data_IF_300565601356
#
_entry.id   IF_300565601356
#
_cell.length_a   1.000
_cell.length_b   1.000
_cell.length_c   1.000
_cell.angle_alpha   90.00
_cell.angle_beta   90.00
_cell.angle_gamma   90.00
#
_symmetry.space_group_name_H-M   'P 1'
#
loop_
_entity.id
_entity.type
_entity.pdbx_description
1 polymer ?
#
# COMPACT_ATOMS: atom_id res chain seq x y z
N UNK A 1 -43.19 2.43 21.36
CA UNK A 1 -42.32 1.85 19.47
C UNK A 1 -43.55 1.95 18.74
N UNK A 2 -44.21 1.07 18.53
CA UNK A 2 -45.64 0.82 17.69
C UNK A 2 -46.10 2.02 17.39
N UNK A 3 -46.67 2.65 18.09
CA UNK A 3 -47.47 3.91 18.03
C UNK A 3 -46.42 4.85 17.14
N UNK A 4 -44.93 5.02 17.63
CA UNK A 4 -43.95 6.02 16.79
C UNK A 4 -44.26 5.47 15.22
N UNK A 5 -43.51 4.37 15.32
CA UNK A 5 -44.00 3.34 13.57
C UNK A 5 -44.92 3.50 12.90
N UNK A 6 -46.38 3.34 13.35
CA UNK A 6 -47.51 3.68 12.98
C UNK A 6 -47.43 4.88 12.43
N UNK A 7 -47.50 6.27 13.43
CA UNK A 7 -47.79 7.76 13.03
C UNK A 7 -46.43 7.68 11.55
N UNK A 8 -45.04 6.91 11.97
CA UNK A 8 -44.07 7.52 10.35
C UNK A 8 -44.67 6.64 9.88
N UNK A 9 -45.14 5.89 9.42
CA UNK A 9 -45.67 4.98 8.10
C UNK A 9 -46.93 5.41 7.89
N UNK A 10 -47.80 5.68 8.12
CA UNK A 10 -48.86 6.72 7.80
C UNK A 10 -48.38 8.18 7.38
N UNK A 11 -47.63 8.83 7.94
CA UNK A 11 -46.94 10.28 7.63
C UNK A 11 -45.96 10.02 6.24
N UNK A 12 -45.19 8.49 6.15
CA UNK A 12 -44.66 8.20 5.18
C UNK A 12 -45.38 8.08 3.27
N UNK A 13 -46.73 7.54 4.03
CA UNK A 13 -47.93 6.91 2.90
C UNK A 13 -48.20 8.22 2.54
N UNK A 14 -48.55 9.05 3.27
CA UNK A 14 -49.31 10.48 3.17
C UNK A 14 -48.39 11.03 2.41
N UNK A 15 -47.35 11.68 2.20
CA UNK A 15 -46.08 11.92 1.07
C UNK A 15 -46.53 10.58 0.06
N UNK A 16 -46.22 9.35 0.46
CA UNK A 16 -46.40 8.72 -0.94
C UNK A 16 -47.63 9.37 -2.12
N UNK A 17 -48.87 9.78 -1.18
CA UNK A 17 -50.01 9.95 -2.03
C UNK A 17 -49.94 10.80 -2.40
N UNK A 18 -49.70 12.31 -1.66
CA UNK A 18 -49.31 12.87 -2.22
C UNK A 18 -48.33 13.68 -3.54
N UNK A 19 -47.06 12.86 -3.56
CA UNK A 19 -46.48 12.67 -4.70
C UNK A 19 -47.52 11.79 -5.68
N UNK A 20 -47.78 10.70 -5.46
CA UNK A 20 -48.51 10.24 -6.50
C UNK A 20 -49.37 10.71 -7.27
N UNK A 21 -50.15 12.00 -6.61
CA UNK A 21 -51.35 12.61 -7.23
C UNK A 21 -50.29 13.64 -8.51
N UNK A 22 -49.06 13.90 -7.78
CA UNK A 22 -48.11 15.06 -8.13
C UNK A 22 -47.64 14.49 -9.56
N UNK A 23 -47.58 13.28 -9.66
CA UNK A 23 -46.92 12.52 -10.75
C UNK A 23 -47.84 12.13 -11.95
N UNK A 24 -49.28 11.64 -11.24
CA UNK A 24 -50.18 11.23 -12.30
C UNK A 24 -51.52 11.95 -12.40
N UNK A 25 -52.02 13.06 -11.95
CA UNK A 25 -52.47 13.79 -12.31
C UNK A 25 -52.01 14.95 -13.05
N UNK A 26 -51.03 15.70 -12.29
CA UNK A 26 -50.40 17.21 -12.48
C UNK A 26 -49.82 17.21 -14.03
N UNK A 27 -49.19 16.10 -14.53
CA UNK A 27 -48.73 16.10 -15.94
C UNK A 27 -49.71 16.31 -16.96
N UNK A 28 -51.41 15.88 -16.63
CA UNK A 28 -52.32 15.15 -17.52
C UNK A 28 -53.12 16.30 -17.30
N UNK A 29 -53.23 17.46 -16.22
CA UNK A 29 -53.92 18.38 -16.15
C UNK A 29 -53.54 19.75 -16.40
N UNK A 30 -54.27 20.51 -17.40
CA UNK A 30 -53.50 21.74 -17.76
C UNK A 30 -54.03 21.96 -19.42
N UNK A 31 -53.49 23.16 -20.00
CA UNK A 31 -53.28 23.56 -21.04
C UNK A 31 -51.65 22.84 -21.57
N UNK A 32 -52.13 22.76 -22.93
CA UNK A 32 -50.87 21.65 -23.81
C UNK A 32 -49.96 22.70 -24.09
N UNK A 33 -48.52 23.23 -23.83
CA UNK A 33 -47.75 24.13 -24.28
C UNK A 33 -47.59 24.07 -25.77
N UNK A 34 -47.46 25.11 -26.27
CA UNK A 34 -47.64 25.41 -27.78
C UNK A 34 -46.66 24.51 -28.35
N UNK A 35 -45.47 24.57 -27.65
CA UNK A 35 -44.16 23.67 -28.14
C UNK A 35 -44.59 22.18 -27.91
N UNK A 36 -45.31 21.32 -28.09
CA UNK A 36 -45.83 20.14 -27.45
C UNK A 36 -47.26 19.22 -28.45
N UNK A 37 -47.40 20.46 -29.29
CA UNK A 37 -48.42 20.12 -30.28
C UNK A 37 -48.45 19.23 -31.81
N UNK A 38 -47.21 19.04 -31.36
CA UNK A 38 -46.75 18.15 -32.76
C UNK A 38 -46.34 16.86 -32.33
N UNK A 39 -46.21 16.97 -31.29
CA UNK A 39 -46.03 15.45 -31.21
C UNK A 39 -47.04 14.50 -30.94
N UNK A 40 -46.87 12.71 -31.56
CA UNK A 40 -47.38 11.95 -32.01
C UNK A 40 -47.74 10.84 -30.80
N UNK A 41 -48.73 10.52 -30.79
CA UNK A 41 -48.67 9.14 -29.69
C UNK A 41 -47.56 8.16 -29.92
N UNK A 42 -47.51 7.52 -29.08
CA UNK A 42 -46.35 6.25 -29.30
C UNK A 42 -47.24 4.97 -29.99
N UNK A 43 -46.13 4.58 -30.56
CA UNK A 43 -46.58 3.36 -31.13
C UNK A 43 -47.10 2.35 -30.55
N UNK A 44 -48.16 1.48 -31.06
CA UNK A 44 -49.32 0.62 -29.95
C UNK A 44 -48.34 -0.24 -29.31
N UNK A 45 -47.58 -0.89 -29.96
CA UNK A 45 -46.12 -1.85 -29.15
C UNK A 45 -46.06 -1.32 -27.59
N UNK A 46 -45.52 0.24 -27.40
CA UNK A 46 -45.33 0.67 -26.28
C UNK A 46 -45.90 0.83 -25.42
N UNK A 47 -47.67 0.53 -26.05
CA UNK A 47 -48.54 0.20 -24.64
C UNK A 47 -48.54 -0.90 -24.01
N UNK A 48 -48.21 -2.06 -25.06
CA UNK A 48 -48.67 -3.10 -24.33
C UNK A 48 -47.82 -3.60 -22.92
N UNK A 49 -46.61 -3.33 -22.49
CA UNK A 49 -46.13 -3.70 -21.30
C UNK A 49 -47.05 -2.77 -20.34
N UNK A 50 -47.35 -1.74 -20.33
CA UNK A 50 -47.57 -1.16 -19.84
C UNK A 50 -48.99 -1.76 -18.71
N UNK A 51 -49.83 -1.53 -20.36
CA UNK A 51 -51.41 -2.08 -20.10
C UNK A 51 -51.74 -3.97 -19.75
N UNK A 52 -50.37 -4.57 -19.78
CA UNK A 52 -50.55 -5.98 -18.98
C UNK A 52 -49.98 -6.01 -17.79
N UNK A 53 -48.87 -5.00 -17.62
CA UNK A 53 -48.73 -4.88 -16.03
C UNK A 53 -50.01 -4.36 -15.22
N UNK A 54 -50.84 -3.13 -15.60
CA UNK A 54 -52.16 -2.55 -15.48
C UNK A 54 -53.16 -3.40 -15.39
N UNK A 55 -53.41 -4.38 -16.19
CA UNK A 55 -54.64 -5.49 -15.55
C UNK A 55 -53.57 -6.71 -15.05
N UNK A 56 -52.62 -7.07 -14.78
CA UNK A 56 -52.18 -8.00 -13.77
C UNK A 56 -52.32 -7.46 -12.98
N UNK A 57 -51.98 -6.15 -12.50
CA UNK A 57 -52.31 -5.14 -11.10
C UNK A 57 -53.88 -5.63 -10.50
N UNK A 58 -54.49 -5.33 -11.43
CA UNK A 58 -56.44 -4.70 -11.40
C UNK A 58 -56.53 -6.48 -10.76
N UNK A 59 -56.08 -7.42 -11.60
CA UNK A 59 -56.27 -8.97 -11.65
C UNK A 59 -56.14 -9.48 -10.12
N UNK A 60 -54.60 -8.70 -9.83
CA UNK A 60 -54.00 -9.28 -8.76
C UNK A 60 -54.94 -8.79 -7.53
N UNK A 61 -55.54 -7.17 -7.47
CA UNK A 61 -56.37 -6.49 -6.40
C UNK A 61 -57.42 -7.48 -6.15
N UNK A 62 -58.30 -7.80 -7.09
CA UNK A 62 -59.55 -8.10 -7.73
C UNK A 62 -59.86 -9.45 -7.16
N UNK A 63 -58.81 -10.67 -7.20
CA UNK A 63 -58.88 -12.36 -7.09
C UNK A 63 -57.38 -12.21 -5.84
N UNK A 64 -57.39 -11.63 -4.82
CA UNK A 64 -56.03 -11.50 -3.49
C UNK A 64 -55.89 -12.67 -3.36
N UNK A 65 -56.77 -13.93 -3.28
CA UNK A 65 -56.86 -15.30 -2.80
C UNK A 65 -55.75 -16.30 -3.87
N UNK A 66 -56.24 -16.35 -4.96
CA UNK A 66 -55.43 -16.96 -5.86
C UNK A 66 -53.86 -16.94 -5.90
N UNK A 67 -53.32 -15.81 -6.22
CA UNK A 67 -51.81 -15.38 -5.65
C UNK A 67 -51.16 -15.18 -4.47
N UNK A 68 -52.52 -15.13 -3.34
CA UNK A 68 -52.17 -15.26 -1.98
C UNK A 68 -51.73 -16.76 -1.21
N UNK A 69 -52.50 -17.63 -1.74
CA UNK A 69 -52.28 -18.82 -1.75
C UNK A 69 -51.63 -19.65 -2.47
N UNK A 70 -51.13 -18.79 -3.70
CA UNK A 70 -50.22 -19.96 -4.82
C UNK A 70 -49.02 -19.44 -4.35
N UNK A 71 -48.70 -18.12 -4.62
CA UNK A 71 -47.29 -17.36 -4.48
C UNK A 71 -46.69 -16.66 -2.74
N UNK A 72 -47.83 -16.02 -2.03
CA UNK A 72 -47.50 -15.23 -1.06
C UNK A 72 -47.30 -16.31 -0.06
N UNK A 73 -48.11 -17.32 -0.17
CA UNK A 73 -48.39 -18.03 1.57
C UNK A 73 -47.41 -19.15 1.57
N UNK A 74 -46.59 -19.86 0.81
CA UNK A 74 -45.54 -20.27 0.48
C UNK A 74 -44.21 -19.87 0.68
N UNK A 75 -43.93 -18.37 0.28
CA UNK A 75 -43.02 -17.64 0.19
C UNK A 75 -42.77 -16.99 2.21
N UNK A 76 -43.27 -16.48 2.85
CA UNK A 76 -44.30 -16.35 3.73
C UNK A 76 -43.26 -17.79 4.95
N UNK A 77 -44.15 -18.76 4.33
CA UNK A 77 -43.39 -19.82 5.26
C UNK A 77 -42.28 -20.08 5.67
N UNK A 78 -41.79 -20.14 4.01
CA UNK A 78 -40.50 -20.72 3.96
C UNK A 78 -39.65 -19.45 4.64
N UNK A 79 -39.45 -17.86 4.68
CA UNK A 79 -39.04 -17.18 5.31
C UNK A 79 -38.89 -16.73 7.17
N UNK A 80 -40.77 -17.16 7.24
CA UNK A 80 -41.16 -17.28 8.83
C UNK A 80 -40.51 -18.25 9.62
N UNK A 81 -40.81 -19.44 9.06
CA UNK A 81 -39.69 -20.98 9.80
C UNK A 81 -41.12 -21.81 9.85
N UNK A 82 -42.70 -20.98 9.99
CA UNK A 82 -43.31 -21.46 10.42
C UNK A 82 -44.57 -21.78 10.08
N UNK A 83 -45.60 -22.00 9.87
CA UNK A 83 -47.29 -21.93 8.69
C UNK A 83 -47.58 -20.37 9.31
N UNK A 84 -47.39 -19.21 8.60
CA UNK A 84 -48.36 -18.36 8.79
C UNK A 84 -49.54 -18.52 7.89
N UNK A 85 -50.53 -18.51 8.48
CA UNK A 85 -51.77 -18.14 7.07
C UNK A 85 -52.18 -16.81 7.36
N UNK A 86 -51.71 -16.48 5.84
CA UNK A 86 -51.62 -15.21 5.28
C UNK A 86 -52.96 -15.01 4.45
N UNK A 87 -54.13 -14.60 5.33
CA UNK A 87 -55.38 -14.29 4.46
C UNK A 87 -55.25 -12.74 4.10
N UNK A 88 -55.73 -12.92 2.65
CA UNK A 88 -55.99 -11.67 2.27
C UNK A 88 -57.09 -11.69 1.34
N UNK A 89 -58.02 -10.71 1.47
CA UNK A 89 -58.94 -10.30 2.08
C UNK A 89 -59.70 -9.41 1.03
N UNK A 90 -59.87 -8.84 0.02
CA UNK A 90 -60.56 -7.52 -0.48
C UNK A 90 -61.23 -6.72 0.48
N UNK A 91 -62.30 -7.35 1.69
CA UNK A 91 -62.55 -6.68 2.26
C UNK A 91 -62.37 -7.11 3.87
N UNK A 92 -61.96 -6.50 4.82
CA UNK A 92 -61.99 -6.84 5.97
C UNK A 92 -62.75 -5.97 7.01
N UNK A 93 -63.69 -5.82 6.62
CA UNK A 93 -64.79 -4.71 7.59
C UNK A 93 -64.40 -3.56 8.06
N UNK A 94 -65.33 -2.92 9.04
CA UNK A 94 -64.99 -1.45 9.60
C UNK A 94 -63.44 -1.75 10.32
N UNK A 95 -62.39 -1.68 10.33
CA UNK A 95 -61.53 -1.67 11.32
C UNK A 95 -60.24 -0.46 11.04
N UNK A 96 -59.55 -0.63 12.15
CA UNK A 96 -58.55 0.24 12.51
C UNK A 96 -57.64 0.99 11.24
N UNK A 97 -56.99 0.05 10.36
CA UNK A 97 -56.36 -0.13 8.84
C UNK A 97 -57.05 0.59 8.38
N UNK A 98 -58.68 0.41 8.17
CA UNK A 98 -59.13 1.02 6.89
C UNK A 98 -59.41 2.35 7.53
N UNK A 99 -59.17 3.09 8.45
CA UNK A 99 -59.86 4.33 8.89
C UNK A 99 -58.14 5.25 8.57
N UNK A 100 -57.13 4.35 8.91
CA UNK A 100 -55.85 5.04 8.84
C UNK A 100 -55.54 4.98 7.23
N UNK A 101 -56.46 4.08 6.40
CA UNK A 101 -56.01 4.56 4.83
C UNK A 101 -56.55 5.43 4.52
N UNK A 102 -58.22 5.16 4.93
CA UNK A 102 -58.98 6.30 4.68
C UNK A 102 -58.50 7.76 5.22
N UNK A 103 -58.16 8.07 6.13
CA UNK A 103 -57.25 8.88 7.17
C UNK A 103 -55.85 9.30 6.01
N UNK A 104 -55.26 8.54 5.52
CA UNK A 104 -53.86 8.94 5.01
C UNK A 104 -53.95 9.11 2.79
N UNK A 105 -55.51 9.04 2.69
CA UNK A 105 -55.93 9.03 1.62
C UNK A 105 -56.18 10.87 1.29
N UNK A 106 -57.17 11.19 2.68
CA UNK A 106 -58.03 12.57 2.95
C UNK A 106 -57.11 13.29 2.99
N UNK A 107 -55.83 12.88 4.28
CA UNK A 107 -54.50 14.13 4.26
C UNK A 107 -54.08 14.19 3.12
N UNK A 108 -53.63 12.91 2.60
CA UNK A 108 -52.57 13.32 1.32
C UNK A 108 -53.20 13.83 0.05
N UNK A 109 -54.24 14.30 0.07
CA UNK A 109 -55.22 14.84 -1.05
C UNK A 109 -55.04 16.17 -0.41
N UNK A 110 -55.58 16.26 0.74
CA UNK A 110 -55.75 18.02 1.79
C UNK A 110 -53.96 18.36 1.15
N UNK A 111 -52.82 17.66 1.22
CA UNK A 111 -51.64 18.63 1.27
C UNK A 111 -51.74 18.39 -0.30
N UNK A 112 -51.36 17.81 -1.12
CA UNK A 112 -51.64 17.65 -2.71
C UNK A 112 -52.05 19.15 -2.86
N UNK A 113 -53.33 19.65 -2.57
CA UNK A 113 -54.43 21.04 -2.87
C UNK A 113 -53.37 21.68 -2.34
N UNK A 114 -52.77 22.09 -0.97
CA UNK A 114 -51.50 22.89 0.19
C UNK A 114 -50.35 22.69 -0.75
N UNK A 115 -49.86 21.95 -1.01
CA UNK A 115 -48.48 21.44 -1.46
C UNK A 115 -48.54 22.44 -2.85
N UNK A 116 -48.83 23.60 -3.12
CA UNK A 116 -48.27 24.24 -4.49
C UNK A 116 -46.60 24.17 -4.28
N UNK A 117 -46.26 23.88 -5.94
CA UNK A 117 -44.57 24.16 -6.12
C UNK A 117 -43.85 25.61 -6.01
N UNK A 118 -43.16 25.90 -5.48
CA UNK A 118 -42.41 27.19 -5.10
C UNK A 118 -40.93 27.01 -5.19
N UNK A 119 -40.48 28.21 -5.94
CA UNK A 119 -38.95 27.98 -6.17
C UNK A 119 -38.33 28.02 -4.30
N UNK A 120 -39.29 28.57 -3.87
CA UNK A 120 -38.39 28.58 -2.48
C UNK A 120 -38.86 27.29 -1.59
N UNK A 121 -39.51 26.49 -1.99
CA UNK A 121 -39.56 25.37 -1.54
C UNK A 121 -38.36 24.12 -1.68
N UNK A 122 -38.36 24.13 -3.41
CA UNK A 122 -37.33 23.43 -3.51
C UNK A 122 -35.72 24.26 -3.28
N UNK A 123 -35.34 25.42 -3.13
CA UNK A 123 -34.14 25.76 -2.68
C UNK A 123 -33.82 25.18 -1.81
N UNK A 124 -35.11 24.98 -0.44
CA UNK A 124 -35.40 24.40 1.07
C UNK A 124 -34.82 23.22 0.82
N UNK A 125 -35.33 21.97 -0.32
CA UNK A 125 -35.03 20.75 -0.04
C UNK A 125 -33.92 20.73 -0.69
N UNK A 126 -33.37 21.49 -1.55
CA UNK A 126 -31.90 21.60 -2.18
C UNK A 126 -31.16 21.75 -1.06
N UNK A 127 -31.22 22.57 0.19
CA UNK A 127 -30.14 22.45 1.18
C UNK A 127 -30.15 21.35 1.76
N UNK A 128 -31.28 20.72 2.26
CA UNK A 128 -31.06 19.07 2.02
C UNK A 128 -29.99 18.16 1.88
N UNK A 129 -30.20 18.55 0.34
CA UNK A 129 -28.98 17.61 -0.59
C UNK A 129 -27.36 17.60 0.06
N UNK A 130 -27.24 18.59 0.87
CA UNK A 130 -25.97 18.43 1.85
C UNK A 130 -25.74 17.24 2.19
N UNK A 131 -26.99 16.62 2.83
CA UNK A 131 -26.97 15.07 3.54
C UNK A 131 -27.18 13.94 2.62
N UNK A 132 -27.20 14.72 1.34
CA UNK A 132 -27.69 13.33 0.31
C UNK A 132 -26.32 12.27 0.48
N UNK A 133 -26.55 10.89 0.51
CA UNK A 133 -25.87 9.73 0.48
C UNK A 133 -24.85 10.18 -1.36
N UNK A 134 -25.56 10.29 -2.21
CA UNK A 134 -24.64 10.52 -3.40
C UNK A 134 -23.48 11.82 -2.97
N UNK A 135 -23.57 12.85 -2.38
CA UNK A 135 -22.39 13.82 -1.97
C UNK A 135 -21.61 12.84 -1.31
N UNK A 136 -22.08 12.05 -0.28
CA UNK A 136 -21.20 11.27 0.67
C UNK A 136 -20.53 10.56 0.23
N UNK A 137 -20.74 9.66 -1.03
CA UNK A 137 -20.14 8.75 -2.04
C UNK A 137 -18.83 9.41 -2.92
N UNK A 138 -19.12 10.75 -3.42
CA UNK A 138 -18.37 11.64 -4.35
C UNK A 138 -17.40 11.97 -3.34
N UNK A 139 -17.73 12.70 -2.33
CA UNK A 139 -16.71 13.33 -1.55
C UNK A 139 -15.11 12.22 -0.93
N UNK A 140 -15.90 10.83 -0.53
CA UNK A 140 -15.28 9.72 -0.20
C UNK A 140 -14.20 9.44 -1.98
N UNK A 141 -14.77 8.91 -2.56
CA UNK A 141 -14.35 9.00 -3.54
C UNK A 141 -12.87 10.07 -4.29
N UNK A 142 -13.70 11.41 -4.04
CA UNK A 142 -12.40 12.09 -3.94
C UNK A 142 -11.35 11.87 -3.60
N UNK A 143 -11.99 11.72 -2.36
CA UNK A 143 -10.79 11.78 -0.86
C UNK A 143 -9.92 10.93 -0.86
N UNK A 144 -10.40 9.57 -1.70
CA UNK A 144 -9.70 8.55 -1.85
C UNK A 144 -8.61 8.61 -3.05
N UNK A 145 -9.10 9.24 -3.77
CA UNK A 145 -8.14 9.79 -5.21
C UNK A 145 -7.14 10.65 -4.77
N UNK A 146 -7.19 11.84 -4.16
CA UNK A 146 -6.58 12.40 -3.42
C UNK A 146 -5.34 11.82 -2.33
N UNK A 147 -5.59 10.78 -1.78
CA UNK A 147 -5.18 10.50 -0.82
C UNK A 147 -4.23 9.45 -1.87
N UNK A 148 -4.37 8.64 -3.12
CA UNK A 148 -3.74 7.97 -3.15
C UNK A 148 -2.91 8.34 -4.52
N UNK A 149 -2.60 9.55 -4.84
CA UNK A 149 -1.82 10.82 -5.54
C UNK A 149 -0.87 10.91 -4.72
N UNK A 150 -1.19 11.41 -3.18
CA UNK A 150 -0.29 11.72 -2.29
C UNK A 150 0.52 10.85 -1.35
N UNK A 151 -0.23 9.60 -1.49
CA UNK A 151 0.59 8.07 -1.12
C UNK A 151 1.53 7.79 -2.10
N UNK A 152 1.41 8.26 -3.52
CA UNK A 152 1.98 7.47 -4.74
C UNK A 152 3.41 8.54 -4.59
N UNK A 153 2.71 9.93 -4.41
CA UNK A 153 3.74 10.83 -4.67
C UNK A 153 4.70 10.97 -3.02
N UNK A 154 4.04 10.22 -2.36
CA UNK A 154 5.39 9.97 -1.42
C UNK A 154 6.62 8.81 -1.33
N UNK A 155 5.54 7.55 -1.91
CA UNK A 155 6.17 6.17 -2.22
C UNK A 155 7.25 5.87 -2.91
N UNK A 156 6.49 6.72 -4.54
CA UNK A 156 6.83 6.21 -5.98
C UNK A 156 7.33 7.76 -6.54
N UNK A 157 8.37 8.73 -5.81
CA UNK A 157 8.82 9.59 -6.41
C UNK A 157 9.69 9.60 -7.40
N UNK A 158 10.03 8.09 -8.53
CA UNK A 158 11.49 8.56 -8.91
C UNK A 158 12.42 8.69 -8.67
N UNK A 159 12.57 8.83 -7.29
CA UNK A 159 14.35 8.97 -7.12
C UNK A 159 14.68 8.12 -6.26
N UNK A 160 16.18 7.33 -6.70
CA UNK A 160 16.54 6.65 -6.02
C UNK A 160 16.74 6.81 -4.69
N UNK A 161 17.52 8.08 -4.02
CA UNK A 161 17.90 8.85 -2.46
C UNK A 161 16.20 8.25 -1.74
N UNK A 162 15.32 8.64 -2.45
CA UNK A 162 13.96 8.49 -1.12
C UNK A 162 13.35 7.14 -1.19
N UNK A 163 13.62 6.08 -2.17
CA UNK A 163 13.51 4.67 -2.21
C UNK A 163 14.59 3.99 -0.83
N UNK A 164 15.62 4.58 -1.20
CA UNK A 164 16.76 4.04 -0.41
C UNK A 164 16.49 4.72 1.17
N UNK A 165 16.39 5.81 1.45
CA UNK A 165 15.76 6.13 2.80
C UNK A 165 14.88 5.52 3.22
N UNK A 166 13.84 5.21 2.81
CA UNK A 166 12.92 4.53 3.06
C UNK A 166 13.58 2.63 3.74
N UNK A 167 14.30 2.05 2.53
CA UNK A 167 14.60 0.78 3.11
C UNK A 167 14.90 0.84 4.40
N UNK A 168 15.81 1.83 4.41
CA UNK A 168 16.77 2.47 5.67
C UNK A 168 16.27 2.53 6.80
N UNK A 169 15.14 3.54 6.82
CA UNK A 169 14.26 3.34 7.91
C UNK A 169 13.68 2.55 8.23
N UNK A 170 12.78 1.58 7.49
CA UNK A 170 12.25 0.38 7.80
C UNK A 170 13.08 -0.58 8.02
N UNK A 171 14.30 -0.72 7.76
CA UNK A 171 15.20 -1.85 8.21
C UNK A 171 15.59 -1.19 9.86
N UNK A 172 15.62 0.09 10.16
CA UNK A 172 16.08 0.00 11.49
C UNK A 172 14.25 0.24 12.60
N UNK A 173 13.22 0.46 12.03
CA UNK A 173 12.30 0.10 12.43
C UNK A 173 12.47 -1.31 12.78
N UNK A 174 12.79 -2.48 11.97
CA UNK A 174 12.67 -4.00 12.63
C UNK A 174 13.59 -4.08 13.38
N UNK A 175 14.72 -3.48 13.49
CA UNK A 175 16.12 -3.99 14.35
C UNK A 175 15.83 -3.26 15.16
N UNK A 176 14.51 -2.37 15.68
CA UNK A 176 14.50 -1.74 17.11
C UNK A 176 13.64 -2.52 17.42
N UNK A 177 12.54 -2.91 16.59
CA UNK A 177 11.50 -4.17 16.92
C UNK A 177 12.09 -5.27 17.84
N UNK A 178 13.15 -5.83 17.13
CA UNK A 178 14.35 -6.72 17.45
C UNK A 178 14.70 -6.42 18.85
N UNK A 179 15.75 -5.22 18.81
CA UNK A 179 16.23 -4.91 19.98
C UNK A 179 15.18 -4.76 21.20
N UNK A 180 14.18 -4.22 21.27
CA UNK A 180 12.64 -4.47 22.15
C UNK A 180 12.44 -5.60 22.40
N UNK A 181 12.21 -6.74 21.82
CA UNK A 181 11.99 -8.20 22.05
C UNK A 181 13.06 -9.06 22.54
N UNK A 182 14.06 -8.75 22.00
CA UNK A 182 15.08 -9.94 22.37
C UNK A 182 16.18 -9.89 23.79
N UNK A 183 15.41 -8.96 24.84
CA UNK A 183 16.34 -8.71 25.92
C UNK A 183 16.91 -8.22 26.46
N UNK A 184 17.63 -8.22 27.83
CA UNK A 184 18.50 -6.64 27.83
C UNK A 184 19.90 -6.51 27.18
N UNK A 185 20.55 -6.07 26.76
CA UNK A 185 21.80 -5.22 26.35
C UNK A 185 23.01 -5.00 27.35
N UNK A 186 23.31 -6.33 27.70
CA UNK A 186 24.86 -6.49 28.22
C UNK A 186 26.27 -6.56 27.77
N UNK A 187 27.18 -5.70 28.51
CA UNK A 187 28.64 -5.93 27.63
C UNK A 187 29.60 -6.67 28.73
N UNK A 188 29.61 -8.57 28.50
CA UNK A 188 30.15 -9.15 29.81
C UNK A 188 31.85 -8.73 29.28
N UNK A 189 32.50 -7.83 30.15
CA UNK A 189 34.28 -7.59 29.62
C UNK A 189 35.01 -8.34 30.03
N UNK A 190 34.54 -9.87 30.37
CA UNK A 190 35.49 -11.34 31.02
C UNK A 190 35.80 -11.78 29.42
N UNK A 191 35.14 -11.70 28.41
CA UNK A 191 35.15 -12.22 27.00
C UNK A 191 35.58 -11.16 26.22
N UNK A 192 36.18 -10.03 26.22
CA UNK A 192 36.33 -9.22 25.71
C UNK A 192 38.15 -9.42 25.65
N UNK A 193 38.58 -9.40 24.34
CA UNK A 193 39.85 -9.35 24.27
C UNK A 193 40.67 -8.13 23.96
N UNK A 194 41.76 -7.81 25.17
CA UNK A 194 42.82 -6.65 25.38
C UNK A 194 42.48 -5.95 23.81
N UNK A 195 42.76 -4.58 24.27
CA UNK A 195 42.94 -3.71 22.59
C UNK A 195 44.14 -3.92 22.92
N UNK A 196 44.63 -4.27 20.94
CA UNK A 196 45.95 -4.01 20.90
C UNK A 196 46.05 -2.08 20.45
N UNK A 197 47.31 -2.22 20.65
CA UNK A 197 47.80 -0.57 19.50
C UNK A 197 47.97 -0.60 18.60
N UNK A 198 48.22 -1.61 17.56
CA UNK A 198 48.22 -2.19 16.51
C UNK A 198 46.61 -2.41 16.11
N UNK A 199 45.60 -2.43 16.65
CA UNK A 199 44.14 -2.63 16.39
C UNK A 199 43.95 -0.74 16.70
N UNK A 200 44.37 -0.20 17.68
CA UNK A 200 43.39 1.33 18.21
C UNK A 200 44.16 2.06 16.95
N UNK A 201 45.24 1.99 16.19
CA UNK A 201 46.00 2.85 15.25
C UNK A 201 45.63 2.38 13.88
N UNK A 202 44.50 0.94 13.85
CA UNK A 202 44.13 0.78 12.69
C UNK A 202 42.43 1.55 12.53
N UNK A 203 41.96 1.22 13.09
CA UNK A 203 40.57 2.38 13.85
C UNK A 203 40.86 3.60 13.69
N UNK A 204 41.96 4.25 14.41
CA UNK A 204 42.31 5.60 13.74
C UNK A 204 42.49 5.64 12.16
N UNK A 205 43.27 4.81 11.49
CA UNK A 205 43.06 5.11 10.14
C UNK A 205 41.50 4.91 9.48
N UNK A 206 40.79 4.28 10.05
CA UNK A 206 39.33 3.83 9.34
C UNK A 206 38.93 5.44 9.59
N UNK A 207 39.02 6.12 10.64
CA UNK A 207 38.16 7.04 11.45
C UNK A 207 38.84 8.27 10.37
N UNK A 208 39.72 8.44 10.02
CA UNK A 208 40.60 9.16 9.18
C UNK A 208 40.09 9.24 7.97
N UNK A 209 39.90 8.32 7.20
CA UNK A 209 39.70 7.35 6.27
C UNK A 209 38.26 8.19 5.86
N UNK A 210 37.42 7.55 7.05
CA UNK A 210 35.99 8.15 6.86
C UNK A 210 35.96 9.82 6.78
N UNK A 211 36.51 10.38 7.65
CA UNK A 211 36.67 11.54 7.76
C UNK A 211 36.79 12.31 6.23
N UNK A 212 37.42 12.47 5.63
CA UNK A 212 38.35 12.75 4.17
C UNK A 212 37.20 12.17 3.35
N UNK A 213 36.77 11.24 3.19
CA UNK A 213 35.44 10.60 2.79
C UNK A 213 34.45 11.43 2.52
N UNK A 214 33.81 12.12 3.74
CA UNK A 214 32.85 12.64 4.22
C UNK A 214 33.16 14.09 3.86
N UNK A 215 34.28 14.99 4.23
CA UNK A 215 34.37 16.23 4.23
C UNK A 215 34.53 16.61 2.40
N UNK A 216 35.60 15.58 1.85
CA UNK A 216 36.10 16.45 0.63
C UNK A 216 35.15 16.69 -0.74
N UNK A 217 35.52 17.77 -1.22
CA UNK A 217 34.57 18.07 -2.31
C UNK A 217 34.91 17.58 -3.35
N UNK A 218 36.10 16.89 -3.66
CA UNK A 218 36.60 16.23 -4.94
C UNK A 218 36.26 14.14 -4.98
N UNK A 219 35.84 14.11 -6.18
CA UNK A 219 35.98 12.61 -6.39
C UNK A 219 36.70 12.09 -5.84
N UNK A 220 37.94 12.45 -6.87
CA UNK A 220 39.12 11.56 -6.34
C UNK A 220 39.52 11.07 -5.06
N UNK A 221 39.49 12.74 -4.43
CA UNK A 221 39.66 12.15 -2.91
C UNK A 221 38.79 11.58 -2.17
N UNK A 222 37.87 11.03 -2.81
CA UNK A 222 36.49 10.40 -1.42
C UNK A 222 36.79 8.96 -1.86
N UNK A 223 37.10 8.72 -3.34
CA UNK A 223 37.54 7.40 -3.50
C UNK A 223 38.74 6.91 -3.01
N UNK A 224 40.01 8.27 -3.01
CA UNK A 224 41.40 7.50 -2.13
C UNK A 224 40.76 7.00 -0.78
N UNK A 225 40.29 7.83 0.03
CA UNK A 225 39.50 8.24 1.51
C UNK A 225 38.56 7.20 1.59
N UNK A 226 37.99 6.04 0.22
CA UNK A 226 37.26 5.23 0.68
C UNK A 226 38.05 4.06 0.64
N UNK A 227 39.34 4.32 0.12
CA UNK A 227 39.94 2.63 -0.26
C UNK A 227 41.07 2.94 0.89
N UNK A 228 41.38 4.06 1.62
CA UNK A 228 42.40 4.04 3.31
C UNK A 228 41.31 3.55 4.14
N UNK A 229 39.90 3.33 3.90
CA UNK A 229 39.26 2.58 4.77
C UNK A 229 39.01 0.77 4.27
N UNK A 230 39.15 0.51 3.21
CA UNK A 230 39.31 -0.82 2.49
C UNK A 230 41.17 -1.01 3.21
N UNK A 231 42.01 -0.47 3.11
CA UNK A 231 42.89 -0.72 3.23
C UNK A 231 43.43 -1.20 5.01
N UNK A 232 42.58 -0.13 5.85
CA UNK A 232 42.31 -0.63 7.31
C UNK A 232 41.51 -1.57 7.78
N UNK A 233 40.64 -2.31 7.00
CA UNK A 233 40.20 -3.77 6.60
C UNK A 233 41.02 -4.61 6.60
N UNK A 234 41.70 -4.30 6.10
CA UNK A 234 42.89 -5.65 5.41
C UNK A 234 43.79 -5.71 6.24
N UNK A 235 44.20 -4.22 6.83
CA UNK A 235 45.23 -4.68 7.94
C UNK A 235 44.53 -5.47 9.13
N UNK A 236 42.94 -5.61 9.94
CA UNK A 236 42.40 -5.71 10.50
C UNK A 236 42.33 -7.71 9.89
N UNK A 237 42.34 -7.90 8.86
CA UNK A 237 42.32 -9.20 8.61
C UNK A 237 43.63 -9.66 8.80
N UNK A 238 44.58 -8.88 8.48
CA UNK A 238 46.39 -9.81 8.71
C UNK A 238 46.44 -10.03 10.07
N UNK A 239 45.96 -8.70 10.97
CA UNK A 239 45.94 -9.18 12.44
C UNK A 239 45.57 -10.10 13.51
N UNK A 240 44.10 -10.66 12.43
CA UNK A 240 43.01 -11.91 12.85
C UNK A 240 43.17 -13.18 12.13
N UNK A 241 44.32 -13.17 11.35
CA UNK A 241 45.29 -14.40 10.69
C UNK A 241 44.51 -14.80 9.68
N UNK A 242 43.73 -13.87 8.95
CA UNK A 242 43.09 -14.23 7.56
C UNK A 242 43.73 -13.46 6.02
N UNK A 243 44.96 -13.84 5.86
CA UNK A 243 45.68 -13.62 4.94
C UNK A 243 45.26 -14.03 3.87
N UNK A 244 44.44 -14.99 3.25
CA UNK A 244 43.80 -15.27 2.04
C UNK A 244 42.55 -13.66 1.30
N UNK A 245 41.70 -13.26 2.95
CA UNK A 245 41.05 -12.21 3.24
C UNK A 245 41.87 -10.82 2.98
N UNK A 246 43.05 -10.73 3.47
CA UNK A 246 43.73 -9.93 3.13
C UNK A 246 44.07 -9.57 2.07
N UNK A 247 44.70 -10.49 1.42
CA UNK A 247 45.43 -10.32 -0.21
C UNK A 247 44.30 -10.08 -0.93
N UNK A 248 42.74 -10.54 -0.93
CA UNK A 248 41.67 -10.54 -1.77
C UNK A 248 40.93 -9.06 -1.70
N UNK A 249 41.13 -8.71 -0.48
CA UNK A 249 40.75 -7.32 0.30
C UNK A 249 41.48 -6.19 -0.81
N UNK A 250 42.67 -6.44 -0.58
CA UNK A 250 43.55 -5.30 -1.05
C UNK A 250 43.82 -5.62 -2.51
N UNK A 251 43.69 -6.53 -3.23
CA UNK A 251 43.53 -6.43 -4.50
C UNK A 251 42.42 -5.85 -5.18
N UNK A 252 41.13 -6.43 -4.72
CA UNK A 252 39.60 -5.85 -5.18
C UNK A 252 39.73 -4.57 -4.70
N UNK A 253 40.31 -3.92 -3.78
CA UNK A 253 40.09 -2.20 -3.19
C UNK A 253 41.26 -1.38 -4.14
N UNK A 254 42.50 -1.95 -4.36
CA UNK A 254 42.85 -1.13 -5.74
C UNK A 254 42.55 -1.70 -6.83
N UNK A 255 41.65 -2.60 -7.21
CA UNK A 255 41.07 -2.51 -8.34
C UNK A 255 39.92 -1.79 -9.00
N UNK A 256 39.22 -1.34 -7.85
CA UNK A 256 38.06 -0.66 -7.81
C UNK A 256 38.52 0.90 -7.63
N UNK A 257 39.55 0.77 -7.08
CA UNK A 257 39.94 2.63 -7.16
C UNK A 257 40.61 2.99 -8.44
N UNK A 258 41.02 1.83 -9.08
CA UNK A 258 41.24 2.27 -10.67
C UNK A 258 40.68 2.43 -11.76
N UNK A 259 39.59 1.84 -11.16
CA UNK A 259 37.80 1.49 -11.83
C UNK A 259 37.24 3.07 -11.77
N UNK A 260 37.53 3.34 -10.08
CA UNK A 260 36.33 4.22 -10.45
C UNK A 260 37.17 5.50 -11.07
N UNK A 261 38.60 5.70 -10.67
CA UNK A 261 39.56 6.96 -11.22
C UNK A 261 39.18 6.86 -12.54
N UNK A 262 39.34 5.60 -13.45
CA UNK A 262 39.09 5.67 -14.99
C UNK A 262 37.48 6.46 -15.46
N UNK A 263 36.64 5.40 -14.66
CA UNK A 263 35.17 6.54 -14.87
C UNK A 263 35.00 7.92 -14.37
N UNK A 264 35.21 8.44 -12.90
CA UNK A 264 35.54 9.65 -12.39
C UNK A 264 36.00 10.73 -14.04
N UNK A 265 37.28 9.92 -14.07
CA UNK A 265 38.01 10.78 -15.35
C UNK A 265 36.85 11.90 -16.18
N UNK A 266 35.97 10.44 -16.76
CA UNK A 266 35.36 10.72 -17.98
C UNK A 266 34.06 11.78 -17.37
N UNK A 267 33.92 12.39 -16.09
CA UNK A 267 32.68 12.45 -15.42
C UNK A 267 32.63 14.16 -15.30
N UNK A 268 31.74 15.36 -15.75
CA UNK A 268 31.81 16.15 -15.43
C UNK A 268 32.08 16.72 -13.74
N UNK A 269 32.76 17.46 -13.60
CA UNK A 269 32.80 17.61 -11.72
C UNK A 269 31.61 17.51 -11.05
N UNK A 270 31.41 17.84 -9.79
CA UNK A 270 30.34 17.21 -8.84
C UNK A 270 29.30 19.20 -9.22
N UNK A 271 28.03 18.72 -10.02
CA UNK A 271 27.03 19.75 -9.74
C UNK A 271 27.00 20.15 -8.36
N UNK A 272 27.50 21.15 -7.87
CA UNK A 272 27.37 22.00 -6.42
C UNK A 272 25.91 22.48 -6.88
N UNK A 273 24.95 21.64 -6.40
CA UNK A 273 23.29 22.23 -6.14
C UNK A 273 23.67 23.18 -5.10
N UNK A 274 23.62 24.67 -5.69
CA UNK A 274 23.56 25.77 -4.92
C UNK A 274 22.56 25.62 -4.23
N UNK A 275 22.50 25.43 -2.20
CA UNK A 275 21.18 25.21 -1.68
C UNK A 275 20.47 23.40 -1.48
N UNK A 276 21.87 22.96 -1.13
CA UNK A 276 21.73 21.68 -0.17
C UNK A 276 20.84 21.90 0.92
N UNK A 277 19.33 21.55 1.12
CA UNK A 277 18.71 22.37 2.36
C UNK A 277 19.62 21.79 3.16
N UNK A 278 19.68 22.24 4.27
CA UNK A 278 20.46 22.26 5.64
C UNK A 278 19.32 21.61 6.34
N UNK A 279 18.09 20.83 6.69
CA UNK A 279 17.28 19.88 6.58
C UNK A 279 17.59 18.45 6.34
N UNK A 280 17.55 18.37 4.71
CA UNK A 280 18.02 17.34 4.40
C UNK A 280 19.48 16.83 4.70
N UNK A 281 20.41 17.05 4.96
CA UNK A 281 21.41 16.88 5.40
C UNK A 281 21.32 16.42 6.88
N UNK A 282 20.77 17.63 7.66
CA UNK A 282 20.24 17.02 9.27
C UNK A 282 19.75 15.64 9.10
N UNK A 283 18.70 15.01 8.04
CA UNK A 283 17.50 13.90 8.26
C UNK A 283 18.46 12.76 8.11
N UNK A 284 19.45 13.26 6.62
CA UNK A 284 20.05 12.05 6.36
C UNK A 284 21.40 11.89 7.47
N UNK A 285 22.06 12.59 8.22
CA UNK A 285 22.85 12.37 9.32
C UNK A 285 22.44 11.95 10.07
N UNK A 286 20.96 11.99 10.28
CA UNK A 286 20.14 11.50 11.88
C UNK A 286 20.11 10.18 11.15
N UNK A 287 19.64 9.63 10.29
CA UNK A 287 19.40 8.48 10.09
C UNK A 287 20.43 7.50 9.81
N UNK A 288 21.69 8.20 8.93
CA UNK A 288 22.91 7.07 8.61
C UNK A 288 23.63 7.06 10.23
N UNK A 289 23.38 7.88 11.23
CA UNK A 289 24.17 7.42 12.54
C UNK A 289 23.13 6.45 13.26
N UNK A 290 21.53 7.01 13.02
CA UNK A 290 20.92 5.78 13.82
C UNK A 290 21.06 4.55 12.80
N UNK A 291 21.33 4.71 11.78
CA UNK A 291 21.53 3.33 11.55
C UNK A 291 22.94 2.29 11.82
N UNK A 292 23.96 2.93 11.75
CA UNK A 292 25.46 2.61 12.16
C UNK A 292 25.35 2.40 13.89
N UNK A 293 24.58 3.37 15.07
CA UNK A 293 24.34 2.91 16.41
C UNK A 293 23.38 1.99 16.70
N UNK A 294 22.60 1.01 15.67
CA UNK A 294 21.28 0.45 15.88
C UNK A 294 22.50 -0.92 15.32
N UNK A 295 23.04 -1.37 14.34
CA UNK A 295 24.21 -2.08 13.95
C UNK A 295 25.38 -2.57 14.90
N UNK A 296 26.23 -1.25 15.65
CA UNK A 296 26.90 -1.88 16.47
C UNK A 296 26.43 -2.19 17.66
N UNK A 297 24.69 -1.46 18.08
CA UNK A 297 24.49 -1.87 19.24
C UNK A 297 23.52 -4.03 19.05
N UNK A 298 23.38 -4.26 17.62
CA UNK A 298 23.11 -5.56 17.59
C UNK A 298 24.11 -6.59 17.00
N UNK A 299 25.74 -6.03 16.94
CA UNK A 299 26.79 -6.80 16.81
C UNK A 299 27.31 -7.11 18.39
N UNK A 300 26.96 -5.94 19.00
CA UNK A 300 27.42 -6.21 20.62
C UNK A 300 26.54 -7.24 21.34
N UNK A 301 25.22 -7.41 21.00
CA UNK A 301 24.33 -8.61 21.07
C UNK A 301 24.78 -9.97 20.34
N UNK A 302 25.36 -9.57 19.37
CA UNK A 302 25.62 -10.76 18.87
C UNK A 302 26.95 -12.21 19.58
N UNK A 303 27.38 -11.29 20.38
CA UNK A 303 28.89 -11.39 20.84
C UNK A 303 28.18 -12.39 22.30
N UNK A 304 26.84 -12.21 22.79
CA UNK A 304 26.28 -13.04 23.78
C UNK A 304 25.80 -14.20 23.34
N UNK A 305 25.19 -14.55 22.03
CA UNK A 305 25.12 -15.56 21.31
C UNK A 305 26.05 -16.89 21.89
N UNK A 306 25.68 -17.87 22.63
CA UNK A 306 26.09 -18.71 22.68
C UNK A 306 26.74 -19.64 21.09
N UNK A 307 28.02 -19.40 20.70
CA UNK A 307 28.43 -19.85 19.25
C UNK A 307 29.21 -21.43 19.68
N UNK A 308 28.81 -22.23 18.47
CA UNK A 308 29.11 -23.55 18.20
C UNK A 308 29.83 -23.52 17.41
N UNK A 309 31.66 -24.25 18.08
CA UNK A 309 33.04 -24.48 16.96
C UNK A 309 32.99 -25.95 16.29
N UNK A 310 31.94 -26.52 16.40
CA UNK A 310 32.17 -28.03 15.75
C UNK A 310 32.19 -27.88 14.24
N UNK A 311 32.05 -27.06 13.67
CA UNK A 311 32.07 -27.28 12.35
C UNK A 311 33.32 -26.64 11.74
N UNK A 312 34.37 -25.66 12.67
CA UNK A 312 35.30 -25.44 12.66
C UNK A 312 36.36 -26.44 12.79
N UNK A 313 35.98 -27.29 14.25
CA UNK A 313 36.46 -28.56 14.29
C UNK A 313 36.41 -29.53 12.75
N UNK A 314 35.53 -29.55 12.36
CA UNK A 314 35.30 -30.68 11.59
C UNK A 314 36.42 -30.04 10.29
N UNK A 315 35.99 -29.42 9.81
CA UNK A 315 36.94 -28.48 8.76
C UNK A 315 38.69 -28.42 8.88
N UNK A 316 38.69 -28.05 10.16
CA UNK A 316 40.06 -27.87 10.44
C UNK A 316 40.69 -29.45 10.58
N UNK A 317 40.24 -30.64 11.22
CA UNK A 317 40.43 -32.02 11.26
C UNK A 317 40.78 -32.24 9.62
N UNK A 318 39.44 -32.37 8.94
CA UNK A 318 39.12 -33.09 7.53
C UNK A 318 40.31 -32.22 6.69
N UNK A 319 40.47 -31.08 6.47
CA UNK A 319 41.16 -30.61 5.57
C UNK A 319 42.45 -31.71 4.83
N UNK A 320 42.77 -31.97 5.56
CA UNK A 320 44.21 -32.29 4.96
C UNK A 320 44.25 -33.93 5.60
N UNK A 321 43.13 -34.48 5.92
CA UNK A 321 42.84 -35.97 5.97
C UNK A 321 41.94 -36.44 4.66
N UNK A 322 41.02 -35.55 4.54
CA UNK A 322 39.99 -35.95 3.21
C UNK A 322 40.29 -34.97 2.02
N UNK A 323 40.49 -33.84 2.07
CA UNK A 323 40.75 -32.81 0.46
C UNK A 323 42.13 -32.65 0.19
N UNK A 324 43.27 -33.24 1.65
CA UNK A 324 44.96 -33.53 1.07
C UNK A 324 45.23 -31.98 1.04
N UNK A 325 44.58 -30.97 1.35
CA UNK A 325 45.08 -29.22 1.45
C UNK A 325 45.39 -28.72 3.07
N UNK A 326 46.57 -28.20 2.75
CA UNK A 326 47.16 -27.77 4.01
C UNK A 326 46.27 -25.83 4.00
N UNK A 327 45.86 -25.57 3.26
CA UNK A 327 45.31 -24.35 3.22
C UNK A 327 43.89 -24.42 4.12
N UNK A 328 43.21 -24.16 4.96
CA UNK A 328 42.07 -24.80 5.08
C UNK A 328 40.83 -23.49 4.68
N UNK A 329 41.01 -22.32 4.26
CA UNK A 329 40.05 -21.56 3.82
C UNK A 329 40.25 -21.85 2.60
N UNK A 330 40.99 -22.55 1.75
CA UNK A 330 41.33 -22.27 0.34
C UNK A 330 40.21 -23.99 0.10
N UNK A 331 40.54 -25.12 0.96
CA UNK A 331 40.09 -26.46 1.40
C UNK A 331 38.81 -26.39 0.77
N UNK A 332 38.19 -25.18 2.11
CA UNK A 332 36.54 -25.32 2.32
C UNK A 332 36.17 -24.09 0.74
N UNK A 333 36.70 -23.53 0.30
CA UNK A 333 36.10 -23.09 -0.75
C UNK A 333 36.14 -23.99 -1.99
N UNK A 334 36.92 -24.77 -2.30
CA UNK A 334 37.06 -25.33 -3.98
C UNK A 334 36.37 -26.70 -3.44
N UNK A 335 36.53 -27.68 -2.51
CA UNK A 335 36.12 -28.35 -1.98
C UNK A 335 34.98 -28.99 -1.52
N UNK A 336 34.90 -29.12 0.34
CA UNK A 336 33.73 -28.86 0.60
C UNK A 336 32.62 -28.18 0.42
N UNK A 337 32.80 -26.89 0.12
CA UNK A 337 32.05 -25.86 -0.43
C UNK A 337 32.08 -25.43 -1.70
N UNK A 338 32.72 -26.51 -2.71
CA UNK A 338 32.98 -25.98 -4.28
C UNK A 338 31.71 -25.08 -4.97
N UNK A 339 30.94 -25.51 -4.29
CA UNK A 339 29.82 -25.27 -5.40
C UNK A 339 29.34 -24.06 -5.28
N UNK A 340 29.51 -23.17 -3.56
CA UNK A 340 28.98 -21.95 -3.72
C UNK A 340 30.11 -20.74 -4.61
N UNK A 341 31.23 -21.18 -4.77
CA UNK A 341 32.39 -20.82 -5.63
C UNK A 341 32.06 -20.73 -7.08
N UNK A 342 31.60 -21.73 -7.81
CA UNK A 342 31.30 -22.14 -8.59
C UNK A 342 30.12 -21.24 -9.39
N UNK A 343 28.79 -20.42 -8.18
CA UNK A 343 28.53 -20.09 -8.61
C UNK A 343 28.90 -17.97 -8.39
N UNK A 344 29.74 -18.10 -7.79
CA UNK A 344 30.15 -16.74 -7.78
C UNK A 344 31.28 -16.38 -8.96
N UNK A 345 31.86 -16.98 -9.36
CA UNK A 345 32.72 -17.40 -10.52
C UNK A 345 31.30 -16.87 -11.77
N UNK A 346 29.95 -18.06 -11.77
CA UNK A 346 28.78 -17.31 -12.44
C UNK A 346 28.70 -16.10 -12.58
N UNK A 347 28.45 -15.43 -11.28
CA UNK A 347 27.60 -13.93 -10.80
C UNK A 347 28.96 -13.39 -11.51
N UNK A 348 30.35 -13.25 -11.48
CA UNK A 348 30.95 -12.28 -12.08
C UNK A 348 31.53 -12.76 -13.48
N UNK A 349 31.16 -13.86 -14.06
CA UNK A 349 30.75 -14.16 -15.83
C UNK A 349 29.99 -13.21 -16.35
N UNK A 350 28.57 -13.27 -15.49
CA UNK A 350 27.78 -12.49 -16.07
C UNK A 350 27.87 -10.75 -15.93
N UNK A 351 28.40 -10.66 -14.93
CA UNK A 351 28.95 -9.19 -14.58
C UNK A 351 29.70 -8.13 -15.34
N UNK A 352 30.84 -9.70 -16.08
CA UNK A 352 31.76 -8.87 -16.73
C UNK A 352 31.08 -8.77 -18.23
N UNK A 353 30.34 -9.84 -18.48
CA UNK A 353 29.33 -10.26 -19.96
C UNK A 353 28.70 -9.21 -19.92
N UNK A 354 27.52 -8.43 -19.03
CA UNK A 354 26.74 -7.77 -18.71
C UNK A 354 27.82 -6.08 -19.56
N UNK A 355 28.55 -5.83 -18.58
CA UNK A 355 29.78 -5.03 -18.76
C UNK A 355 30.27 -4.92 -19.75
N UNK A 356 30.51 -5.63 -20.65
CA UNK A 356 31.15 -5.81 -22.03
C UNK A 356 29.94 -5.34 -22.88
N UNK A 357 28.82 -5.85 -22.56
CA UNK A 357 27.07 -5.53 -23.59
C UNK A 357 27.03 -3.95 -22.95
N UNK A 358 26.74 -3.70 -22.23
CA UNK A 358 26.61 -2.18 -21.81
C UNK A 358 27.75 -1.07 -22.92
N UNK A 359 28.74 -1.95 -23.10
CA UNK A 359 30.38 -1.39 -23.81
C UNK A 359 29.75 -0.68 -25.23
N UNK A 360 29.05 -2.60 -25.91
CA UNK A 360 29.45 -2.66 -26.85
C UNK A 360 27.81 -2.23 -27.97
N UNK A 361 26.96 -2.55 -27.26
CA UNK A 361 25.77 -2.02 -27.55
C UNK A 361 25.25 -0.87 -28.29
N UNK A 362 25.43 0.07 -28.86
CA UNK A 362 25.10 0.54 -29.47
C UNK A 362 23.82 0.58 -30.72
N UNK A 363 22.49 0.97 -29.62
CA UNK A 363 21.05 1.15 -29.98
C UNK A 363 20.75 2.09 -30.64
N UNK A 364 20.12 2.29 -31.71
CA UNK A 364 20.06 3.33 -32.47
C UNK A 364 18.90 4.06 -31.78
N UNK A 365 18.75 5.66 -31.82
CA UNK A 365 17.50 6.17 -31.11
C UNK A 365 16.01 5.99 -31.33
N UNK A 366 16.10 5.16 -32.53
CA UNK A 366 14.77 4.97 -32.45
C UNK A 366 14.38 3.20 -31.76
N UNK A 367 15.50 2.52 -31.52
CA UNK A 367 15.29 1.06 -30.53
C UNK A 367 15.54 1.09 -29.29
N UNK A 368 15.55 2.55 -28.62
CA UNK A 368 15.24 2.83 -26.91
C UNK A 368 14.53 2.37 -26.48
N UNK A 369 12.91 2.28 -26.59
CA UNK A 369 11.66 2.11 -26.17
C UNK A 369 11.56 1.12 -25.24
#
# INVERSE_FOLDING_TARGET
IALYITILAVATNLCLVAAGFMAGIKPFVGQLPHEFGSVRLPHGSMWLPPLVLGILGFFSGCFPAVLGDALISPAVNSIAGNSVKVHLKIWHGFNLVLILSIATLALGTIVYYINKPSQGKLSFVANYQHVSPLRAYAWLAKKFYEFSGWYTGIMHNGFLRSYILKIVIFAQLLFIYELFQGGPIYLNYSKLSPISIYEGATVLFLIAGLYITLTTPSRLTAVIGTSVTGYAICLLFLYFSAPDLAITQFTIDTLIVVLFVLVLFNLPPFIKFPGVDKPIIIRDTLVSLSFGLIMAIVAIKVLQVPTSIESSNFYGSSAYALAKGKNVVNVILVDFRGFDTMFEIVVLAIAALGVYSLLKLRLKSSEKE
#
